data_IF_707016711191
#
_entry.id   IF_707016711191
#
_cell.length_a   1.000
_cell.length_b   1.000
_cell.length_c   1.000
_cell.angle_alpha   90.00
_cell.angle_beta   90.00
_cell.angle_gamma   90.00
#
_symmetry.space_group_name_H-M   'P 1'
#
loop_
_entity.id
_entity.type
_entity.pdbx_description
1 polymer ?
#
# COMPACT_ATOMS: atom_id res chain seq x y z
N UNK A 1 -2.63 43.58 -59.28
CA UNK A 1 -1.09 41.95 -59.29
C UNK A 1 -2.05 41.48 -58.25
N UNK A 2 -2.09 39.84 -58.73
CA UNK A 2 -2.31 38.80 -57.87
C UNK A 2 -0.97 38.62 -56.47
N UNK A 3 -1.21 38.92 -55.36
CA UNK A 3 -0.42 38.90 -54.47
C UNK A 3 -0.07 37.47 -54.06
N UNK A 4 1.06 36.92 -53.22
CA UNK A 4 1.46 35.90 -52.68
C UNK A 4 0.43 35.26 -51.80
N UNK A 5 0.38 33.96 -51.41
CA UNK A 5 -0.82 33.32 -50.74
C UNK A 5 -0.71 33.21 -49.08
N UNK A 6 0.82 33.44 -49.18
CA UNK A 6 1.40 33.25 -47.68
C UNK A 6 1.13 34.61 -47.01
N UNK A 7 0.56 34.60 -45.31
CA UNK A 7 -0.02 35.87 -44.73
C UNK A 7 1.04 36.31 -44.45
N UNK A 8 0.94 37.82 -44.79
CA UNK A 8 1.68 38.91 -44.13
C UNK A 8 2.92 38.83 -45.71
N UNK A 9 2.56 38.40 -46.79
CA UNK A 9 3.41 38.84 -48.22
C UNK A 9 2.81 39.80 -48.64
N UNK A 10 3.69 40.85 -49.19
CA UNK A 10 3.03 41.65 -49.79
C UNK A 10 3.53 41.81 -51.60
N UNK A 11 4.89 40.85 -51.51
CA UNK A 11 5.06 40.37 -52.87
C UNK A 11 4.06 39.82 -54.04
N UNK A 12 4.67 40.25 -55.20
CA UNK A 12 3.83 38.98 -56.26
C UNK A 12 3.87 38.00 -56.34
N UNK A 13 3.09 37.02 -57.09
CA UNK A 13 3.24 35.95 -57.42
C UNK A 13 4.32 35.73 -58.49
N UNK A 14 5.17 34.76 -58.50
CA UNK A 14 5.83 34.39 -58.84
C UNK A 14 6.18 33.94 -60.54
N UNK A 15 6.84 34.16 -61.41
CA UNK A 15 6.69 34.40 -62.93
C UNK A 15 6.42 32.72 -63.29
N UNK A 16 7.03 31.69 -62.81
CA UNK A 16 7.41 30.42 -62.78
C UNK A 16 6.17 29.50 -62.87
N UNK A 17 5.31 28.86 -64.10
CA UNK A 17 4.54 28.07 -64.06
C UNK A 17 4.39 27.32 -62.55
N UNK A 18 4.68 26.94 -61.89
CA UNK A 18 4.87 26.22 -60.95
C UNK A 18 4.67 26.95 -59.41
N UNK A 19 5.14 28.46 -59.79
CA UNK A 19 4.89 29.61 -58.57
C UNK A 19 3.29 29.76 -58.59
N UNK A 20 3.03 30.01 -60.08
CA UNK A 20 1.64 30.55 -60.38
C UNK A 20 1.07 29.31 -59.70
N UNK A 21 0.83 28.14 -60.03
CA UNK A 21 -0.09 26.79 -59.61
C UNK A 21 -0.10 27.02 -58.02
N UNK A 22 0.71 27.22 -56.91
CA UNK A 22 0.63 27.25 -55.90
C UNK A 22 0.41 28.47 -55.04
N UNK A 23 0.51 29.79 -55.94
CA UNK A 23 -0.05 31.28 -55.73
C UNK A 23 1.17 31.57 -54.46
N UNK A 24 2.36 31.48 -55.14
CA UNK A 24 3.71 31.90 -54.52
C UNK A 24 4.39 32.63 -54.87
N UNK A 25 4.97 33.88 -53.86
CA UNK A 25 5.82 34.41 -54.35
C UNK A 25 7.55 33.54 -54.95
N UNK A 26 8.71 34.06 -55.31
CA UNK A 26 9.76 33.00 -56.00
C UNK A 26 10.37 33.17 -54.58
N UNK A 27 10.60 34.11 -53.28
CA UNK A 27 10.99 33.33 -52.56
C UNK A 27 10.56 32.34 -51.15
N UNK A 28 8.88 32.28 -51.57
CA UNK A 28 8.37 31.23 -50.80
C UNK A 28 8.29 30.33 -51.38
N UNK A 29 8.27 29.91 -52.57
CA UNK A 29 8.48 29.21 -53.43
C UNK A 29 9.76 28.22 -53.22
N UNK A 30 10.88 28.72 -53.44
CA UNK A 30 12.04 28.24 -53.22
C UNK A 30 12.09 28.13 -52.06
N UNK A 31 11.78 29.11 -50.93
CA UNK A 31 11.42 28.10 -49.63
C UNK A 31 10.71 26.67 -49.30
N UNK A 32 9.50 26.27 -50.30
CA UNK A 32 8.49 25.33 -50.14
C UNK A 32 10.01 23.94 -50.86
N UNK A 33 10.89 24.30 -51.97
CA UNK A 33 11.17 23.33 -52.64
C UNK A 33 12.81 23.49 -51.29
N UNK A 34 13.09 24.05 -50.88
CA UNK A 34 14.19 23.70 -50.08
C UNK A 34 13.21 22.84 -48.79
N UNK A 35 12.10 23.07 -48.13
CA UNK A 35 11.59 22.10 -47.28
C UNK A 35 11.12 20.62 -48.12
N UNK A 36 11.08 20.65 -49.20
CA UNK A 36 10.71 19.80 -49.73
C UNK A 36 12.23 18.80 -49.62
N UNK A 37 13.05 19.48 -50.22
CA UNK A 37 14.03 18.98 -50.18
C UNK A 37 15.09 17.90 -48.97
N UNK A 38 14.58 18.88 -47.96
CA UNK A 38 15.26 18.58 -46.81
C UNK A 38 14.59 17.26 -46.01
N UNK A 39 12.96 17.29 -46.28
CA UNK A 39 11.78 16.09 -45.66
C UNK A 39 12.57 14.82 -46.80
N UNK A 40 13.09 15.11 -47.83
CA UNK A 40 13.39 14.03 -48.93
C UNK A 40 14.37 13.41 -48.08
N UNK A 41 15.13 14.03 -47.51
CA UNK A 41 17.22 13.59 -47.25
C UNK A 41 16.73 13.41 -45.80
N UNK A 42 15.35 13.79 -45.03
CA UNK A 42 14.97 12.55 -43.87
C UNK A 42 14.11 11.88 -43.96
N UNK A 43 13.82 11.26 -44.92
CA UNK A 43 12.67 10.05 -45.41
C UNK A 43 13.15 9.23 -44.48
N UNK A 44 14.51 8.51 -44.62
CA UNK A 44 14.67 7.23 -44.39
C UNK A 44 15.31 7.75 -42.23
N UNK A 45 15.45 8.93 -41.86
CA UNK A 45 15.63 8.80 -40.88
C UNK A 45 14.18 8.26 -40.13
N UNK A 46 14.55 7.18 -39.32
CA UNK A 46 13.33 6.80 -38.69
C UNK A 46 13.82 7.23 -36.91
N UNK A 47 12.09 7.59 -36.48
CA UNK A 47 12.21 7.08 -34.75
C UNK A 47 13.53 6.47 -34.36
N UNK A 48 14.38 6.81 -33.17
CA UNK A 48 15.21 5.59 -32.89
C UNK A 48 14.61 4.97 -31.39
N UNK A 49 13.39 4.93 -31.04
CA UNK A 49 12.47 4.52 -30.60
C UNK A 49 11.82 2.63 -31.30
N UNK A 50 12.46 1.62 -30.71
CA UNK A 50 12.44 0.62 -31.87
C UNK A 50 11.08 -0.06 -32.21
N UNK A 51 10.07 0.05 -31.43
CA UNK A 51 8.93 -0.38 -31.93
C UNK A 51 8.22 0.70 -32.96
N UNK A 52 8.74 2.01 -33.03
CA UNK A 52 7.75 3.08 -33.94
C UNK A 52 7.88 3.00 -35.04
N UNK A 53 9.25 3.01 -35.66
CA UNK A 53 9.26 2.81 -37.36
C UNK A 53 8.98 4.05 -37.80
N UNK A 54 7.90 4.90 -37.36
CA UNK A 54 8.08 6.33 -38.14
C UNK A 54 8.61 7.41 -38.33
N UNK A 55 8.79 7.57 -40.31
CA UNK A 55 9.99 8.78 -40.21
C UNK A 55 10.02 10.07 -39.71
N UNK A 56 10.69 10.57 -39.46
CA UNK A 56 11.08 12.17 -38.99
C UNK A 56 11.03 13.35 -40.16
N UNK A 57 10.78 12.61 -41.25
CA UNK A 57 10.49 13.73 -42.46
C UNK A 57 9.92 14.76 -41.94
N UNK A 58 8.94 14.61 -41.59
CA UNK A 58 7.85 15.89 -41.14
C UNK A 58 8.21 16.42 -40.02
N UNK A 59 8.92 16.22 -39.30
CA UNK A 59 9.26 16.52 -37.76
C UNK A 59 10.32 17.55 -37.55
N UNK A 60 10.61 18.54 -36.66
CA UNK A 60 11.89 19.13 -36.48
C UNK A 60 12.56 18.23 -36.07
N UNK A 61 12.46 17.25 -35.05
CA UNK A 61 12.88 16.60 -34.12
C UNK A 61 14.25 15.72 -35.11
N UNK A 62 15.42 15.70 -34.35
CA UNK A 62 16.65 14.59 -34.60
C UNK A 62 16.09 13.30 -34.29
N UNK A 63 15.91 12.69 -33.15
CA UNK A 63 15.56 11.74 -33.10
C UNK A 63 14.32 10.40 -32.64
N UNK A 64 13.43 11.31 -32.20
CA UNK A 64 12.29 10.69 -31.84
C UNK A 64 11.18 11.46 -32.41
N UNK A 65 9.97 10.87 -33.25
CA UNK A 65 8.79 11.17 -33.55
C UNK A 65 8.32 12.15 -32.48
N UNK A 66 8.10 12.03 -31.28
CA UNK A 66 7.14 12.68 -30.10
C UNK A 66 8.24 12.35 -28.84
N UNK A 67 7.61 13.37 -27.59
CA UNK A 67 8.13 13.04 -26.48
C UNK A 67 7.62 12.36 -26.16
N UNK A 68 6.85 11.45 -26.51
CA UNK A 68 6.53 10.33 -25.50
C UNK A 68 7.53 8.90 -26.38
N UNK A 69 7.92 8.75 -27.05
CA UNK A 69 8.71 8.12 -27.58
C UNK A 69 10.52 8.30 -27.23
N UNK A 70 10.77 9.37 -26.91
CA UNK A 70 12.31 10.01 -26.06
C UNK A 70 12.02 9.28 -24.91
N UNK A 71 11.01 9.56 -23.99
CA UNK A 71 10.68 9.18 -23.17
C UNK A 71 10.58 7.81 -22.30
N UNK A 72 10.44 6.73 -22.97
CA UNK A 72 9.72 5.60 -23.21
C UNK A 72 11.65 5.00 -23.30
N UNK A 73 12.29 5.77 -24.87
CA UNK A 73 13.58 4.58 -25.01
C UNK A 73 14.85 5.33 -23.79
N UNK A 74 13.86 6.09 -22.73
CA UNK A 74 15.08 6.91 -21.68
C UNK A 74 14.30 6.16 -20.53
N UNK A 75 13.88 4.95 -19.91
CA UNK A 75 13.05 4.34 -18.84
C UNK A 75 14.19 3.07 -18.60
N UNK A 76 14.26 2.95 -17.66
CA UNK A 76 15.03 1.67 -17.03
C UNK A 76 14.02 0.37 -17.40
N UNK A 77 13.22 0.50 -17.50
CA UNK A 77 11.70 -0.30 -17.62
C UNK A 77 10.97 -0.10 -19.26
N UNK A 78 10.73 -1.32 -20.10
CA UNK A 78 9.82 -0.70 -21.13
C UNK A 78 8.66 -1.40 -20.78
N UNK A 79 7.96 -1.14 -19.68
CA UNK A 79 6.67 -1.80 -19.18
C UNK A 79 5.57 -0.48 -18.29
N UNK A 80 4.53 -0.16 -19.23
CA UNK A 80 3.97 1.21 -18.76
C UNK A 80 3.19 0.74 -17.97
N UNK A 81 2.99 -0.32 -17.28
CA UNK A 81 2.33 -0.81 -15.59
C UNK A 81 3.20 -0.67 -14.56
N UNK A 82 4.71 -0.99 -14.84
CA UNK A 82 5.32 -1.04 -13.79
C UNK A 82 5.38 0.19 -13.85
N UNK A 83 6.03 1.48 -15.21
CA UNK A 83 6.13 2.58 -14.57
C UNK A 83 4.78 3.79 -13.75
N UNK A 84 3.68 3.29 -14.06
CA UNK A 84 2.56 3.65 -13.42
C UNK A 84 2.73 2.96 -11.84
N UNK A 85 2.88 1.98 -11.62
CA UNK A 85 3.41 1.33 -10.14
C UNK A 85 4.02 1.95 -9.41
N UNK A 86 5.52 2.89 -9.88
CA UNK A 86 6.88 3.34 -9.78
C UNK A 86 6.00 4.52 -8.95
N UNK A 87 5.21 5.12 -9.24
CA UNK A 87 3.97 6.44 -8.95
C UNK A 87 2.80 6.13 -7.59
N UNK A 88 2.50 4.94 -7.42
CA UNK A 88 1.95 4.95 -6.53
C UNK A 88 2.18 4.34 -5.28
N UNK A 89 1.13 4.93 -4.23
CA UNK A 89 1.29 5.38 -2.58
C UNK A 89 2.35 4.12 -2.42
N UNK A 90 1.79 3.22 -2.75
CA UNK A 90 2.75 1.59 -2.34
C UNK A 90 4.36 1.44 -2.61
N UNK A 91 4.31 1.37 -3.76
CA UNK A 91 5.91 1.44 -4.09
C UNK A 91 6.67 2.84 -3.18
N UNK A 92 6.18 4.28 -3.12
CA UNK A 92 6.87 5.31 -2.30
C UNK A 92 7.06 4.62 -0.72
N UNK A 93 6.18 4.04 -0.10
CA UNK A 93 6.01 3.64 1.14
C UNK A 93 7.17 2.67 1.27
N UNK A 94 7.36 1.18 0.35
CA UNK A 94 8.19 0.46 0.44
C UNK A 94 9.54 1.55 0.02
N UNK A 95 9.46 1.60 -0.93
CA UNK A 95 10.79 2.84 -1.28
C UNK A 95 11.25 3.65 0.34
N UNK A 96 10.30 3.93 0.64
CA UNK A 96 10.63 4.78 2.23
C UNK A 96 11.40 3.82 3.11
N UNK A 97 10.15 2.46 3.17
CA UNK A 97 11.00 1.48 4.57
C UNK A 97 12.05 1.37 4.27
N UNK A 98 13.03 0.69 2.83
CA UNK A 98 13.60 0.66 2.75
C UNK A 98 15.12 1.46 2.40
N UNK A 99 14.82 2.66 2.16
CA UNK A 99 15.61 3.96 2.63
C UNK A 99 15.61 4.05 4.28
N UNK A 100 14.61 4.05 5.35
CA UNK A 100 14.90 3.84 6.67
C UNK A 100 14.95 2.72 6.87
N UNK A 101 15.55 1.80 6.55
CA UNK A 101 16.44 0.57 7.22
C UNK A 101 17.84 0.94 7.40
N UNK A 102 18.84 0.50 8.20
CA UNK A 102 20.02 0.58 8.15
C UNK A 102 20.96 -0.07 6.92
N UNK A 103 20.14 -1.75 6.50
CA UNK A 103 20.72 -1.39 5.47
C UNK A 103 20.38 -1.57 3.97
N UNK A 104 19.52 -1.06 4.04
CA UNK A 104 18.79 -1.11 2.55
C UNK A 104 18.27 -1.87 2.04
N UNK A 105 19.02 -2.30 0.36
CA UNK A 105 18.80 -3.43 0.06
C UNK A 105 19.26 -4.64 0.47
N UNK A 106 20.05 -4.71 1.21
CA UNK A 106 20.81 -5.68 2.73
C UNK A 106 19.39 -5.93 3.22
N UNK A 107 18.57 -5.56 3.51
CA UNK A 107 17.03 -6.15 4.06
C UNK A 107 16.31 -6.64 3.40
N UNK A 108 15.82 -6.90 2.05
CA UNK A 108 15.48 -7.59 1.18
C UNK A 108 16.11 -8.73 1.01
N UNK A 109 15.74 -10.43 0.33
CA UNK A 109 16.47 -11.16 0.41
C UNK A 109 16.57 -11.47 -1.63
N UNK A 110 15.31 -10.99 -2.08
CA UNK A 110 14.96 -11.03 -3.67
C UNK A 110 14.42 -10.27 -4.07
N UNK A 111 13.92 -9.59 -5.14
CA UNK A 111 13.24 -8.95 -6.00
C UNK A 111 11.77 -9.24 -5.65
N UNK A 112 11.17 -10.82 -5.37
CA UNK A 112 10.11 -11.07 -5.04
C UNK A 112 9.63 -10.61 -3.24
N UNK A 113 10.62 -9.70 -2.32
CA UNK A 113 10.08 -9.31 -1.81
C UNK A 113 9.49 -8.00 -1.32
N UNK A 114 9.63 -7.32 -2.54
CA UNK A 114 9.33 -6.23 -3.18
C UNK A 114 7.99 -5.86 -3.61
N UNK A 115 7.93 -7.46 -4.52
CA UNK A 115 6.48 -7.53 -4.95
C UNK A 115 5.48 -7.84 -3.46
N UNK A 116 5.71 -8.87 -2.61
CA UNK A 116 5.24 -9.07 -1.27
C UNK A 116 4.82 -7.76 -0.29
N UNK A 117 5.76 -7.01 -0.65
CA UNK A 117 5.24 -5.62 0.50
C UNK A 117 4.49 -5.04 -0.14
N UNK A 118 4.13 -4.99 -1.46
CA UNK A 118 3.48 -4.34 -2.63
C UNK A 118 2.05 -5.07 -2.41
N UNK A 119 2.13 -6.31 -2.29
CA UNK A 119 1.21 -7.57 -2.09
C UNK A 119 0.15 -6.95 -0.49
N UNK A 120 1.05 -7.38 0.46
CA UNK A 120 0.78 -6.67 1.99
C UNK A 120 0.00 -5.36 2.01
N UNK A 121 0.76 -4.46 1.47
CA UNK A 121 -0.07 -2.81 1.31
C UNK A 121 -1.39 -3.26 0.41
N UNK A 122 -1.69 -3.68 -0.82
CA UNK A 122 -2.91 -4.20 -1.51
C UNK A 122 -3.96 -4.92 -0.27
N UNK A 123 -3.79 -5.65 0.71
CA UNK A 123 -3.92 -6.58 1.66
C UNK A 123 -4.19 -5.74 2.68
N UNK A 124 -3.51 -4.27 3.17
CA UNK A 124 -3.82 -3.78 4.18
C UNK A 124 -4.85 -3.00 3.76
N UNK A 125 -4.86 -2.47 2.01
CA UNK A 125 -5.94 -1.19 1.32
C UNK A 125 -7.40 -2.18 1.65
N UNK A 126 -7.54 -3.66 1.49
CA UNK A 126 -8.63 -4.06 1.81
C UNK A 126 -9.16 -4.25 3.45
N UNK A 127 -8.65 -4.70 4.34
CA UNK A 127 -8.67 -3.86 5.52
C UNK A 127 -9.69 -2.37 5.91
N UNK A 128 -8.45 -2.01 5.70
CA UNK A 128 -8.74 -0.12 5.73
C UNK A 128 -9.17 0.18 4.44
N UNK A 129 -10.32 0.03 4.71
CA UNK A 129 -11.26 1.09 4.34
C UNK A 129 -11.18 3.03 4.68
N UNK A 130 -10.97 3.67 3.64
CA UNK A 130 -10.85 4.59 3.41
C UNK A 130 -11.92 5.22 2.72
N UNK A 131 -12.47 6.67 3.72
CA UNK A 131 -13.71 7.51 2.84
C UNK A 131 -13.15 8.96 2.69
N UNK A 132 -13.93 9.68 1.91
CA UNK A 132 -14.17 11.08 1.76
C UNK A 132 -15.09 11.57 2.23
N UNK A 133 -15.91 10.78 3.05
CA UNK A 133 -17.16 11.29 2.87
C UNK A 133 -17.69 10.85 4.74
N UNK A 134 -17.93 11.44 5.57
CA UNK A 134 -17.86 10.71 6.73
C UNK A 134 -18.99 11.72 7.65
N UNK A 135 -20.07 10.57 8.01
CA UNK A 135 -21.32 10.81 8.87
C UNK A 135 -21.82 12.11 7.75
N UNK A 136 -22.18 11.85 6.27
CA UNK A 136 -22.96 12.36 5.20
C UNK A 136 -22.06 13.78 4.58
N UNK A 137 -20.72 13.87 5.40
CA UNK A 137 -20.38 15.48 4.57
C UNK A 137 -19.05 14.84 4.60
N UNK A 138 -18.48 15.59 3.28
CA UNK A 138 -17.42 15.90 2.53
C UNK A 138 -16.80 16.27 4.00
N UNK A 139 -15.12 15.57 3.66
CA UNK A 139 -14.27 15.84 4.70
C UNK A 139 -13.62 17.07 4.40
N UNK A 140 -13.17 18.14 4.63
CA UNK A 140 -12.89 19.48 4.90
C UNK A 140 -11.59 19.86 5.77
N UNK A 141 -10.56 20.40 4.78
CA UNK A 141 -9.56 20.88 5.78
C UNK A 141 -9.42 21.99 6.81
N UNK A 142 -8.93 22.53 7.23
CA UNK A 142 -8.77 23.74 7.66
C UNK A 142 -9.25 25.25 7.15
N UNK A 143 -9.04 25.20 6.11
CA UNK A 143 -9.56 26.23 5.29
C UNK A 143 -10.77 25.79 4.26
N UNK A 144 -11.43 24.95 5.15
CA UNK A 144 -12.78 24.58 4.15
C UNK A 144 -12.67 23.79 3.13
N UNK A 145 -11.76 24.01 2.27
CA UNK A 145 -11.77 22.89 1.42
C UNK A 145 -11.80 21.20 1.38
N UNK A 146 -12.33 20.63 0.03
CA UNK A 146 -12.25 19.00 0.24
C UNK A 146 -10.68 18.38 0.47
N UNK A 147 -11.08 17.80 1.25
CA UNK A 147 -9.54 17.04 1.25
C UNK A 147 -9.23 16.20 0.51
N UNK A 148 -8.33 16.26 -0.89
CA UNK A 148 -7.60 15.61 -1.92
C UNK A 148 -6.96 14.21 -1.30
N UNK A 149 -7.56 13.95 -0.30
CA UNK A 149 -7.03 11.81 0.22
C UNK A 149 -8.58 11.53 0.56
N UNK A 150 -8.33 10.06 0.86
CA UNK A 150 -8.96 9.57 1.52
C UNK A 150 -8.70 9.11 3.08
N UNK A 151 -9.29 9.21 4.03
CA UNK A 151 -9.07 8.83 5.70
C UNK A 151 -9.34 7.45 5.88
N UNK A 152 -8.67 7.17 6.38
CA UNK A 152 -9.22 5.12 6.72
C UNK A 152 -10.31 5.16 7.86
N UNK A 153 -10.89 4.84 8.17
CA UNK A 153 -11.92 4.61 9.25
C UNK A 153 -11.26 3.81 10.53
N UNK A 154 -10.34 2.78 10.29
CA UNK A 154 -9.66 2.07 10.89
C UNK A 154 -8.58 1.97 10.54
N UNK A 155 -7.19 3.08 11.20
CA UNK A 155 -6.04 2.98 10.80
C UNK A 155 -5.16 1.95 10.97
N UNK A 156 -4.62 1.55 9.86
CA UNK A 156 -3.67 0.09 9.85
C UNK A 156 -2.05 0.78 9.82
N UNK A 157 -1.31 -0.13 9.43
CA UNK A 157 0.12 -0.12 9.49
C UNK A 157 0.45 -1.32 9.06
N UNK A 158 1.65 -1.17 8.34
CA UNK A 158 3.02 -2.56 8.00
C UNK A 158 3.79 -2.25 9.19
N UNK A 159 3.31 -3.06 10.42
CA UNK A 159 4.25 -3.24 11.37
C UNK A 159 5.27 -4.22 11.46
N UNK A 160 6.70 -3.64 11.80
CA UNK A 160 7.58 -4.61 11.72
C UNK A 160 7.54 -5.64 12.94
N UNK A 161 7.70 -6.55 13.01
CA UNK A 161 8.14 -7.80 14.32
C UNK A 161 9.24 -7.37 14.69
N UNK A 162 10.61 -7.19 14.17
CA UNK A 162 11.53 -7.04 14.06
C UNK A 162 11.69 -5.69 13.40
N UNK A 163 12.04 -4.50 14.76
CA UNK A 163 11.64 -3.27 13.95
C UNK A 163 12.72 -2.53 12.95
N UNK A 164 12.36 -2.25 11.76
CA UNK A 164 12.98 -1.99 10.57
C UNK A 164 14.06 -0.90 10.65
N UNK A 165 13.81 0.22 11.70
CA UNK A 165 15.18 0.93 12.11
C UNK A 165 16.09 0.39 12.56
N UNK A 166 16.31 -0.99 13.19
CA UNK A 166 17.16 -1.84 14.27
C UNK A 166 17.45 -2.62 13.29
N UNK A 167 17.45 -2.72 11.76
CA UNK A 167 17.51 -3.69 10.66
C UNK A 167 16.80 -4.67 10.74
N UNK A 168 15.60 -4.81 11.02
CA UNK A 168 14.96 -5.77 10.80
C UNK A 168 14.59 -6.39 8.98
N UNK A 169 14.75 -7.49 8.54
CA UNK A 169 14.24 -7.79 7.62
C UNK A 169 12.98 -6.91 6.63
N UNK A 170 12.76 -6.40 5.27
CA UNK A 170 11.77 -6.31 4.74
C UNK A 170 11.67 -7.63 3.87
N UNK A 171 10.88 -8.45 4.21
CA UNK A 171 9.99 -9.40 4.04
C UNK A 171 8.92 -9.56 4.53
N UNK A 172 7.88 -10.30 3.70
CA UNK A 172 6.53 -10.42 4.58
C UNK A 172 6.37 -11.35 5.75
N UNK A 173 7.46 -12.31 6.06
CA UNK A 173 7.30 -12.96 7.42
C UNK A 173 7.47 -12.26 8.47
N UNK A 174 8.48 -10.99 8.28
CA UNK A 174 8.77 -10.03 9.56
C UNK A 174 7.63 -8.92 9.59
N UNK A 175 6.66 -8.79 9.10
CA UNK A 175 5.53 -7.89 8.82
C UNK A 175 4.38 -8.24 8.93
N UNK A 176 3.49 -7.86 9.84
CA UNK A 176 2.10 -7.67 10.09
C UNK A 176 1.55 -6.66 9.30
N UNK A 177 0.12 -7.03 9.55
CA UNK A 177 -1.11 -6.17 8.95
C UNK A 177 -1.57 -5.56 10.28
N UNK A 178 -1.45 -4.86 11.03
CA UNK A 178 -2.13 -4.69 12.16
C UNK A 178 -2.35 -2.82 12.69
N UNK A 179 -2.95 -2.39 13.70
CA UNK A 179 -3.48 -1.21 14.06
C UNK A 179 -2.05 -0.01 14.09
N UNK A 180 -2.64 0.99 13.83
CA UNK A 180 -1.34 2.10 14.20
C UNK A 180 -1.05 2.60 15.45
N UNK A 181 -2.27 2.34 16.29
CA UNK A 181 -2.48 2.70 17.34
C UNK A 181 -1.01 1.50 18.25
N UNK A 182 -1.73 0.17 17.79
CA UNK A 182 -0.75 -0.41 18.74
C UNK A 182 1.11 -0.50 18.16
N UNK A 183 1.05 -0.34 17.06
CA UNK A 183 2.46 0.11 16.59
C UNK A 183 2.95 0.86 16.91
N UNK A 184 2.00 2.31 17.30
CA UNK A 184 2.57 3.21 17.99
C UNK A 184 3.67 3.39 19.26
N UNK A 185 2.47 2.22 19.95
CA UNK A 185 3.30 1.99 21.46
C UNK A 185 4.10 0.64 21.69
N UNK A 186 4.55 0.27 20.55
CA UNK A 186 6.14 -0.48 20.37
C UNK A 186 6.88 0.23 19.79
N UNK A 187 6.97 1.34 19.03
CA UNK A 187 7.82 2.77 18.38
C UNK A 187 9.09 1.45 17.82
N UNK A 188 9.89 1.36 18.47
CA UNK A 188 11.53 0.94 17.69
C UNK A 188 11.83 -0.47 18.79
N UNK A 189 10.83 -1.12 19.91
CA UNK A 189 11.38 -1.99 20.53
C UNK A 189 11.53 -3.18 19.88
N UNK A 190 13.25 -3.88 20.12
CA UNK A 190 13.10 -5.18 19.54
C UNK A 190 12.18 -5.79 20.62
N UNK A 191 11.58 -6.77 20.01
CA UNK A 191 10.54 -7.81 20.39
C UNK A 191 11.56 -9.23 21.37
N UNK A 192 10.82 -9.40 23.22
CA UNK A 192 11.42 -10.21 23.83
C UNK A 192 10.79 -11.54 23.86
N UNK A 193 11.25 -12.53 22.85
CA UNK A 193 10.91 -13.73 22.90
C UNK A 193 11.41 -14.92 23.74
N UNK A 194 10.45 -15.31 24.65
CA UNK A 194 11.01 -16.39 25.87
C UNK A 194 11.38 -17.70 24.90
N UNK A 195 10.63 -18.56 24.18
CA UNK A 195 10.81 -19.18 23.13
C UNK A 195 11.57 -18.68 21.67
N UNK A 196 12.72 -19.37 20.78
CA UNK A 196 12.84 -19.31 19.61
C UNK A 196 11.90 -19.32 18.82
N UNK A 197 11.12 -18.42 18.06
CA UNK A 197 9.95 -18.65 17.57
C UNK A 197 9.87 -17.33 16.26
N UNK A 198 8.21 -17.35 15.99
CA UNK A 198 7.60 -16.14 14.66
C UNK A 198 7.44 -14.84 15.82
N UNK A 199 7.64 -14.56 16.77
CA UNK A 199 7.28 -13.60 17.50
C UNK A 199 8.80 -12.41 17.90
N UNK A 200 9.79 -13.07 17.43
CA UNK A 200 10.82 -12.55 17.75
C UNK A 200 10.98 -11.78 16.82
N UNK A 201 10.30 -12.35 15.36
CA UNK A 201 11.35 -11.26 14.18
C UNK A 201 12.21 -11.91 13.89
N UNK A 202 12.55 -11.16 12.01
CA UNK A 202 13.48 -11.62 11.27
C UNK A 202 14.41 -10.32 11.38
N UNK A 203 15.48 -10.64 11.76
CA UNK A 203 16.54 -9.55 11.60
C UNK A 203 17.54 -9.68 10.18
N UNK A 204 17.69 -8.77 9.24
CA UNK A 204 18.34 -8.56 7.98
C UNK A 204 19.36 -9.41 8.30
N UNK A 205 19.61 -10.13 6.92
CA UNK A 205 21.58 -10.91 7.54
C UNK A 205 22.07 -10.09 6.64
N UNK A 206 21.87 -9.40 5.85
CA UNK A 206 22.62 -8.83 4.27
C UNK A 206 23.52 -7.32 4.39
N UNK A 207 24.06 -7.29 4.05
CA UNK A 207 24.99 -6.16 4.03
C UNK A 207 24.64 -5.04 3.75
N UNK A 208 25.25 -4.07 4.28
CA UNK A 208 24.22 -2.81 4.48
C UNK A 208 24.33 -2.14 2.62
N UNK A 209 23.62 -1.88 1.83
CA UNK A 209 23.21 -1.35 0.56
C UNK A 209 22.09 -0.37 0.48
N UNK A 210 22.77 1.14 0.80
CA UNK A 210 21.84 1.92 1.10
C UNK A 210 21.13 1.97 -0.39
N UNK A 211 19.72 2.51 -0.18
CA UNK A 211 19.10 3.16 -1.31
C UNK A 211 19.59 4.69 -1.93
N UNK A 212 20.54 5.10 -2.28
CA UNK A 212 20.85 6.54 -2.45
C UNK A 212 20.10 7.12 -4.12
N UNK A 213 19.62 5.96 -4.54
CA UNK A 213 18.91 6.69 -5.91
C UNK A 213 17.23 6.58 -5.71
N UNK A 214 16.63 6.68 -6.86
CA UNK A 214 14.97 5.69 -7.05
C UNK A 214 15.14 4.34 -6.46
N UNK A 215 13.90 3.61 -5.86
CA UNK A 215 14.14 2.33 -5.64
C UNK A 215 14.25 1.05 -6.90
N UNK A 216 13.85 1.41 -8.16
CA UNK A 216 13.75 1.19 -9.27
C UNK A 216 15.27 0.78 -9.59
N UNK A 217 15.56 2.12 -9.73
CA UNK A 217 17.41 2.21 -10.63
C UNK A 217 18.12 1.20 -9.33
N UNK A 218 17.88 1.62 -7.71
CA UNK A 218 18.96 0.74 -7.42
C UNK A 218 18.35 -0.84 -7.50
N UNK A 219 17.33 -1.18 -7.61
CA UNK A 219 17.15 -2.73 -7.74
C UNK A 219 17.70 -3.01 -9.03
N UNK A 220 17.01 -2.43 -10.21
CA UNK A 220 17.90 -2.81 -11.77
C UNK A 220 19.33 -2.78 -11.76
N UNK A 221 20.42 -1.91 -10.67
CA UNK A 221 21.73 -1.76 -10.66
C UNK A 221 22.23 -3.35 -10.60
N UNK A 222 21.12 -3.87 -9.22
CA UNK A 222 21.49 -4.81 -7.81
C UNK A 222 21.41 -6.20 -9.05
N UNK A 223 20.19 -6.32 -9.35
CA UNK A 223 19.26 -7.58 -10.23
C UNK A 223 19.08 -8.15 -11.06
N UNK A 224 19.42 -6.65 -12.32
CA UNK A 224 19.09 -6.61 -13.83
C UNK A 224 17.74 -6.53 -13.99
N UNK A 225 17.55 -5.94 -15.17
CA UNK A 225 16.31 -5.50 -15.48
C UNK A 225 15.40 -6.76 -15.91
N UNK A 226 15.55 -7.62 -16.23
CA UNK A 226 14.48 -9.11 -16.24
C UNK A 226 14.04 -9.46 -15.42
N UNK A 227 15.08 -10.06 -14.50
CA UNK A 227 14.33 -9.86 -13.25
C UNK A 227 13.34 -9.13 -12.20
N UNK A 228 13.50 -7.81 -12.37
CA UNK A 228 13.19 -6.99 -11.60
C UNK A 228 11.45 -7.18 -12.73
N UNK A 229 11.61 -7.19 -13.54
CA UNK A 229 10.14 -7.13 -14.55
C UNK A 229 9.40 -8.47 -14.18
N UNK A 230 10.39 -9.55 -13.74
CA UNK A 230 9.71 -11.05 -13.62
C UNK A 230 8.63 -10.76 -12.13
N UNK A 231 9.81 -10.50 -11.10
CA UNK A 231 9.15 -10.30 -9.61
C UNK A 231 8.02 -9.36 -9.37
N UNK A 232 7.96 -8.06 -10.52
CA UNK A 232 7.06 -7.22 -10.23
C UNK A 232 5.67 -7.61 -11.41
N UNK A 233 6.20 -8.53 -11.83
CA UNK A 233 4.71 -8.99 -13.26
C UNK A 233 3.55 -9.32 -12.65
N UNK A 234 3.14 -9.49 -11.02
CA UNK A 234 2.05 -10.56 -10.47
C UNK A 234 1.39 -8.60 -10.00
N UNK A 235 2.08 -8.09 -9.23
CA UNK A 235 1.85 -6.55 -8.95
C UNK A 235 1.80 -5.24 -9.80
N UNK A 236 2.28 -5.31 -10.61
CA UNK A 236 2.30 -4.07 -11.67
C UNK A 236 1.11 -3.71 -11.82
N UNK A 237 -0.45 -4.39 -11.75
CA UNK A 237 -1.66 -3.75 -12.15
C UNK A 237 -1.90 -3.13 -10.36
N UNK A 238 -2.30 -1.59 -10.50
CA UNK A 238 -2.35 -0.94 -9.42
C UNK A 238 -3.27 -0.24 -9.59
N UNK A 239 -4.80 -0.44 -8.97
CA UNK A 239 -5.80 0.78 -9.14
C UNK A 239 -5.65 2.02 -8.26
N UNK A 240 -5.19 3.75 -9.02
CA UNK A 240 -5.58 4.39 -8.29
C UNK A 240 -6.82 4.45 -7.62
N UNK A 241 -7.43 5.25 -6.59
CA UNK A 241 -8.58 5.60 -5.98
C UNK A 241 -9.24 7.09 -6.84
N UNK A 242 -10.23 6.71 -7.34
CA UNK A 242 -11.02 8.11 -7.84
C UNK A 242 -11.53 8.72 -6.85
N UNK A 243 -10.84 9.99 -6.53
CA UNK A 243 -11.25 10.85 -5.10
C UNK A 243 -11.96 11.79 -5.93
N UNK A 244 -12.38 11.86 -6.83
CA UNK A 244 -13.45 12.51 -7.27
C UNK A 244 -15.29 11.49 -6.75
N UNK A 245 -15.35 11.09 -6.47
CA UNK A 245 -15.96 10.18 -6.76
C UNK A 245 -16.56 9.95 -5.03
N UNK A 246 -17.64 10.24 -3.89
CA UNK A 246 -18.18 10.58 -3.11
C UNK A 246 -17.72 9.00 -2.12
N UNK A 247 -16.81 8.33 -1.21
CA UNK A 247 -16.69 7.26 -0.33
C UNK A 247 -17.14 7.61 0.70
N UNK A 248 -18.88 7.19 1.18
CA UNK A 248 -19.53 6.89 2.65
C UNK A 248 -19.28 5.94 3.41
N UNK A 249 -19.04 6.23 5.21
CA UNK A 249 -18.71 5.44 5.75
C UNK A 249 -20.17 4.86 5.81
N UNK A 250 -20.77 4.04 5.94
CA UNK A 250 -22.02 3.19 6.21
C UNK A 250 -22.08 1.98 6.72
N UNK A 251 -23.10 1.54 7.59
CA UNK A 251 -23.44 0.14 7.47
C UNK A 251 -23.03 -0.44 8.38
N UNK A 252 -21.42 -0.40 9.11
CA UNK A 252 -20.72 -1.26 9.56
C UNK A 252 -20.86 -1.64 11.21
N UNK A 253 -22.08 -2.73 10.89
CA UNK A 253 -22.01 -3.82 12.02
C UNK A 253 -20.84 -4.09 12.50
N UNK A 254 -19.94 -3.84 13.70
CA UNK A 254 -18.73 -4.66 14.27
C UNK A 254 -19.52 -6.00 15.12
N UNK A 255 -20.69 -5.85 15.55
CA UNK A 255 -20.95 -6.79 16.18
C UNK A 255 -21.37 -8.64 15.15
N UNK A 256 -21.67 -7.87 14.28
CA UNK A 256 -21.58 -8.89 12.65
C UNK A 256 -20.54 -9.57 12.33
N UNK A 257 -19.26 -8.28 12.47
CA UNK A 257 -18.19 -8.41 11.40
C UNK A 257 -17.03 -7.62 12.52
N UNK A 258 -16.15 -8.08 13.32
CA UNK A 258 -15.54 -7.34 14.19
C UNK A 258 -14.15 -7.35 13.07
N UNK A 259 -13.76 -6.05 12.83
CA UNK A 259 -12.92 -5.52 12.22
C UNK A 259 -11.41 -6.17 12.65
N UNK A 260 -11.15 -5.82 14.08
CA UNK A 260 -9.93 -6.30 14.31
C UNK A 260 -9.18 -8.27 14.58
N UNK A 261 -10.82 -8.55 14.77
CA UNK A 261 -10.76 -9.64 15.24
C UNK A 261 -10.66 -10.80 13.75
N UNK A 262 -11.33 -10.16 12.79
CA UNK A 262 -10.96 -10.56 11.37
C UNK A 262 -9.66 -10.71 10.74
N UNK A 263 -8.93 -9.63 10.80
CA UNK A 263 -7.80 -8.74 10.52
C UNK A 263 -6.79 -10.02 11.35
N UNK A 264 -7.25 -10.26 12.55
CA UNK A 264 -6.26 -10.87 12.98
C UNK A 264 -6.25 -12.14 13.13
N UNK A 265 -7.49 -13.08 12.59
CA UNK A 265 -7.38 -14.46 12.36
C UNK A 265 -7.19 -14.68 10.51
N UNK A 266 -7.07 -13.58 9.79
CA UNK A 266 -6.41 -13.71 8.44
C UNK A 266 -4.82 -13.41 8.33
N UNK A 267 -4.51 -12.39 9.39
CA UNK A 267 -2.73 -12.88 10.04
C UNK A 267 -2.78 -13.69 10.15
N UNK A 268 -3.19 -14.39 11.40
CA UNK A 268 -2.71 -15.51 11.70
C UNK A 268 -2.82 -16.84 10.62
N UNK A 269 -3.21 -16.73 9.82
CA UNK A 269 -3.84 -17.45 8.72
C UNK A 269 -2.52 -17.44 8.04
N UNK A 270 -2.35 -15.99 7.37
CA UNK A 270 -1.08 -15.79 6.21
C UNK A 270 0.37 -16.32 6.84
N UNK A 271 0.55 -15.80 8.35
CA UNK A 271 1.82 -16.66 9.06
C UNK A 271 2.00 -17.86 9.66
N UNK A 272 1.05 -18.89 9.29
CA UNK A 272 0.92 -20.28 9.50
C UNK A 272 0.80 -20.54 11.03
N UNK A 273 -0.26 -19.53 11.56
CA UNK A 273 -0.44 -19.92 13.28
C UNK A 273 -1.47 -20.40 13.13
N UNK A 274 -1.83 -21.78 13.05
CA UNK A 274 -2.41 -22.49 12.82
C UNK A 274 -3.48 -22.87 14.03
N UNK A 275 -2.60 -22.68 15.16
CA UNK A 275 -3.16 -23.18 16.69
C UNK A 275 -3.84 -21.63 17.36
N UNK A 276 -3.53 -20.92 16.98
CA UNK A 276 -4.18 -19.54 17.20
C UNK A 276 -5.00 -19.14 16.31
N UNK A 277 -5.48 -19.69 15.06
CA UNK A 277 -6.44 -19.43 14.46
C UNK A 277 -7.77 -19.78 14.77
N UNK A 278 -7.22 -21.39 14.96
CA UNK A 278 -8.40 -22.15 15.59
C UNK A 278 -9.08 -22.08 17.14
N UNK A 279 -7.92 -21.10 18.17
CA UNK A 279 -8.23 -20.57 19.33
C UNK A 279 -9.57 -19.43 18.89
N UNK A 280 -9.02 -18.01 18.23
CA UNK A 280 -9.75 -17.35 17.45
C UNK A 280 -10.98 -17.68 17.10
N UNK A 281 -11.15 -18.65 16.15
CA UNK A 281 -12.76 -19.49 15.91
C UNK A 281 -13.37 -19.96 16.97
N UNK A 282 -12.96 -20.42 18.22
CA UNK A 282 -12.85 -20.65 19.93
C UNK A 282 -13.78 -19.44 20.26
N UNK A 283 -13.08 -18.59 20.22
CA UNK A 283 -13.39 -17.40 21.00
C UNK A 283 -14.35 -16.31 20.22
N UNK A 284 -14.90 -16.75 18.82
CA UNK A 284 -15.52 -15.81 18.49
C UNK A 284 -17.14 -16.54 18.36
N UNK A 285 -17.31 -17.91 18.79
CA UNK A 285 -18.52 -18.63 18.97
C UNK A 285 -18.52 -18.48 20.41
N UNK A 286 -17.66 -17.67 21.26
CA UNK A 286 -17.59 -18.03 22.65
C UNK A 286 -18.77 -16.78 23.73
N UNK A 287 -19.49 -17.00 24.44
CA UNK A 287 -19.73 -15.56 25.17
C UNK A 287 -19.42 -15.62 26.84
N UNK A 288 -17.82 -16.31 26.86
CA UNK A 288 -17.44 -16.34 28.23
C UNK A 288 -16.53 -15.53 28.44
N UNK A 289 -15.65 -15.22 27.17
CA UNK A 289 -14.71 -14.44 27.29
C UNK A 289 -15.41 -13.01 27.24
N UNK A 290 -14.48 -12.09 28.36
CA UNK A 290 -15.03 -10.51 28.47
C UNK A 290 -14.32 -9.57 28.01
N UNK A 291 -13.95 -9.38 26.30
CA UNK A 291 -12.83 -9.12 25.70
C UNK A 291 -13.39 -7.97 25.20
N UNK A 292 -13.98 -7.12 25.63
CA UNK A 292 -14.30 -5.77 25.19
C UNK A 292 -15.74 -5.93 23.75
N UNK A 293 -16.11 -4.97 23.51
CA UNK A 293 -17.36 -4.74 22.13
C UNK A 293 -16.85 -6.03 21.09
N UNK A 294 -17.58 -7.18 21.06
CA UNK A 294 -17.32 -8.74 19.75
C UNK A 294 -16.27 -9.12 19.91
N UNK A 295 -15.02 -9.39 21.02
CA UNK A 295 -14.18 -9.39 21.26
C UNK A 295 -12.73 -9.18 20.35
N UNK A 296 -13.22 -7.73 20.10
CA UNK A 296 -12.14 -7.25 19.88
C UNK A 296 -11.25 -6.58 20.74
N UNK A 297 -10.71 -6.32 22.03
CA UNK A 297 -9.91 -6.27 22.60
C UNK A 297 -8.78 -7.22 23.00
N UNK A 298 -9.42 -8.66 22.66
CA UNK A 298 -8.64 -9.74 22.75
C UNK A 298 -7.84 -9.33 21.59
N UNK A 299 -8.40 -9.26 20.19
CA UNK A 299 -7.43 -8.70 19.17
C UNK A 299 -6.41 -7.83 19.25
N UNK A 300 -6.81 -6.12 19.89
CA UNK A 300 -5.84 -5.82 20.25
C UNK A 300 -4.54 -5.98 21.43
N UNK A 301 -5.23 -6.97 21.89
CA UNK A 301 -4.04 -7.74 23.35
C UNK A 301 -3.42 -8.50 22.40
N UNK A 302 -3.67 -9.46 21.20
CA UNK A 302 -2.87 -10.56 20.63
C UNK A 302 -1.90 -9.47 19.44
N UNK A 303 -2.63 -8.27 19.19
CA UNK A 303 -1.55 -8.09 17.85
C UNK A 303 0.09 -7.03 18.48
N UNK A 304 -0.97 -6.81 20.21
CA UNK A 304 0.63 -6.43 21.05
C UNK A 304 1.46 -7.15 21.35
N UNK A 305 0.57 -8.56 21.55
CA UNK A 305 1.59 -9.73 21.57
C UNK A 305 2.24 -10.35 20.85
N UNK A 306 2.04 -10.71 19.87
CA UNK A 306 2.78 -10.24 18.53
C UNK A 306 3.64 -9.56 18.30
N UNK A 307 3.91 -8.51 18.58
CA UNK A 307 4.75 -7.25 18.25
C UNK A 307 5.88 -7.31 19.36
N UNK A 308 5.38 -7.23 20.37
CA UNK A 308 6.38 -7.18 21.55
C UNK A 308 6.90 -8.76 21.82
N UNK A 309 6.79 -10.02 20.96
CA UNK A 309 7.77 -11.24 21.22
C UNK A 309 6.50 -11.78 21.95
N UNK A 310 5.15 -11.92 22.09
CA UNK A 310 4.54 -12.42 23.20
C UNK A 310 5.41 -12.94 24.43
N UNK A 311 6.00 -11.19 24.85
CA UNK A 311 6.53 -11.48 26.31
C UNK A 311 5.92 -11.91 27.47
N UNK A 312 4.32 -11.95 27.66
CA UNK A 312 3.58 -12.65 28.43
C UNK A 312 3.09 -13.76 28.32
N UNK A 313 3.25 -14.37 27.05
CA UNK A 313 2.73 -15.95 26.70
C UNK A 313 1.26 -15.73 26.24
N UNK A 314 0.64 -14.73 25.92
CA UNK A 314 -0.53 -14.07 25.59
C UNK A 314 -0.75 -15.24 24.87
N UNK A 315 -0.12 -14.65 23.27
CA UNK A 315 -0.62 -16.13 22.35
C UNK A 315 -0.11 -17.33 22.51
N UNK A 316 0.88 -17.66 23.30
CA UNK A 316 0.88 -18.98 23.24
C UNK A 316 0.20 -19.50 24.27
N UNK A 317 -0.35 -18.84 25.50
CA UNK A 317 -1.75 -19.34 26.10
C UNK A 317 -3.06 -19.39 25.25
N UNK A 318 -2.98 -18.82 24.53
CA UNK A 318 -4.56 -18.76 23.69
C UNK A 318 -4.44 -20.06 22.67
N UNK A 319 -3.42 -19.80 21.96
CA UNK A 319 -2.85 -21.34 21.00
C UNK A 319 -3.15 -22.43 21.69
N UNK A 320 -3.17 -22.63 22.62
CA UNK A 320 -3.84 -24.10 23.46
C UNK A 320 -4.75 -24.17 23.57
N UNK A 321 -6.23 -23.11 23.37
CA UNK A 321 -7.07 -23.04 23.55
C UNK A 321 -7.88 -23.96 23.28
N UNK A 322 -8.04 -23.96 21.93
CA UNK A 322 -8.79 -24.95 21.32
C UNK A 322 -8.18 -26.30 21.70
N UNK A 323 -7.20 -26.98 22.23
CA UNK A 323 -6.44 -28.36 22.05
C UNK A 323 -7.47 -28.31 23.51
N UNK A 324 -7.30 -27.44 24.58
CA UNK A 324 -7.76 -27.92 25.58
C UNK A 324 -9.31 -27.71 26.00
N UNK A 325 -10.03 -27.20 25.16
CA UNK A 325 -11.25 -27.35 24.78
C UNK A 325 -11.55 -28.72 24.14
N UNK A 326 -11.00 -29.17 23.37
CA UNK A 326 -11.09 -30.42 22.81
C UNK A 326 -10.72 -31.51 23.77
N UNK A 327 -10.05 -31.28 24.66
CA UNK A 327 -9.77 -32.62 25.60
C UNK A 327 -10.15 -32.63 27.01
N UNK A 328 -10.77 -31.27 27.48
CA UNK A 328 -11.73 -31.57 28.03
C UNK A 328 -13.60 -31.76 28.12
N UNK A 329 -13.62 -32.07 26.67
CA UNK A 329 -14.61 -31.83 26.08
C UNK A 329 -14.50 -33.91 26.50
N UNK A 330 -13.51 -34.04 25.54
CA UNK A 330 -13.18 -35.27 25.55
C UNK A 330 -13.86 -36.52 27.10
N UNK A 331 -12.36 -35.63 28.30
CA UNK A 331 -12.57 -36.04 29.28
C UNK A 331 -14.24 -35.93 30.12
N UNK A 332 -15.47 -35.46 29.16
CA UNK A 332 -16.34 -34.93 30.24
C UNK A 332 -16.01 -33.52 31.20
N UNK A 333 -14.90 -33.06 31.39
CA UNK A 333 -14.64 -31.39 31.88
C UNK A 333 -15.02 -30.34 31.57
N UNK A 334 -15.05 -29.52 32.05
CA UNK A 334 -15.46 -28.08 31.86
C UNK A 334 -14.43 -27.09 31.70
N UNK A 335 -14.24 -26.63 30.75
CA UNK A 335 -13.30 -25.55 30.28
C UNK A 335 -13.33 -24.48 31.91
N UNK A 336 -11.64 -24.23 31.95
CA UNK A 336 -11.44 -23.25 33.23
C UNK A 336 -11.34 -21.77 32.04
N UNK A 337 -13.10 -21.65 32.19
CA UNK A 337 -12.47 -20.05 31.54
C UNK A 337 -11.56 -18.94 32.15
N UNK A 338 -11.73 -19.15 33.89
CA UNK A 338 -11.42 -18.37 34.85
C UNK A 338 -9.96 -17.84 34.16
N UNK A 339 -9.11 -19.19 33.70
CA UNK A 339 -7.54 -18.98 33.37
C UNK A 339 -7.75 -18.48 32.45
N UNK A 340 -8.20 -18.19 31.41
CA UNK A 340 -8.08 -17.97 30.08
C UNK A 340 -8.22 -16.27 30.50
N UNK A 341 -9.68 -15.48 31.44
CA UNK A 341 -10.57 -14.68 31.46
C UNK A 341 -9.16 -13.63 32.05
N UNK A 342 -8.39 -14.97 33.19
CA UNK A 342 -7.55 -13.67 34.16
C UNK A 342 -6.07 -13.45 33.27
N UNK A 343 -5.97 -14.21 32.57
CA UNK A 343 -4.88 -13.55 31.69
C UNK A 343 -4.99 -12.73 30.97
N UNK A 344 -6.20 -12.65 30.13
CA UNK A 344 -6.57 -11.84 29.14
C UNK A 344 -6.62 -10.42 30.02
N UNK A 345 -7.23 -10.24 31.53
CA UNK A 345 -7.50 -9.05 31.81
C UNK A 345 -6.25 -8.70 32.53
N UNK A 346 -5.12 -9.87 32.76
CA UNK A 346 -3.92 -8.80 33.81
C UNK A 346 -3.18 -8.73 32.57
N UNK A 347 -3.60 -8.92 31.12
CA UNK A 347 -2.65 -8.37 30.09
C UNK A 347 -3.39 -7.34 29.41
N UNK A 348 -4.45 -7.10 29.84
CA UNK A 348 -4.40 -5.86 29.32
C UNK A 348 -4.57 -4.60 30.31
N UNK A 349 -5.03 -4.84 31.84
CA UNK A 349 -4.86 -4.26 32.29
C UNK A 349 -3.46 -3.39 32.39
N UNK A 350 -2.15 -4.34 32.27
CA UNK A 350 -0.70 -4.34 32.23
C UNK A 350 -0.54 -3.04 31.22
N UNK A 351 -0.64 -3.26 29.85
CA UNK A 351 -0.11 -2.71 28.88
C UNK A 351 -1.76 -1.81 28.04
N UNK A 352 -2.32 -1.17 28.69
CA UNK A 352 -3.28 -0.58 28.20
C UNK A 352 -4.27 0.19 29.19
N UNK A 353 -3.45 -0.04 30.60
CA UNK A 353 -4.24 0.15 32.00
C UNK A 353 -6.00 -0.01 31.72
N UNK A 354 -6.55 -0.66 31.47
CA UNK A 354 -8.41 -0.86 30.82
C UNK A 354 -8.46 -1.83 32.15
N UNK A 355 -9.61 -1.74 32.52
CA UNK A 355 -10.41 -2.76 33.53
C UNK A 355 -11.08 -3.49 32.68
N UNK A 356 -11.40 -4.33 32.03
CA UNK A 356 -12.49 -5.27 31.22
C UNK A 356 -13.32 -5.57 32.29
N UNK A 357 -13.77 -5.00 33.64
CA UNK A 357 -15.17 -4.81 34.01
C UNK A 357 -15.86 -3.77 33.67
N UNK A 358 -15.20 -3.19 33.11
CA UNK A 358 -15.68 -1.10 32.96
C UNK A 358 -15.69 -1.66 31.31
N UNK A 359 -17.18 -1.45 31.37
CA UNK A 359 -17.83 -1.22 29.95
C UNK A 359 -17.24 0.25 29.46
N UNK A 360 -17.51 0.90 29.87
CA UNK A 360 -17.15 2.51 29.18
C UNK A 360 -15.57 2.53 28.61
N UNK A 361 -14.80 2.01 29.94
CA UNK A 361 -13.40 2.11 29.35
C UNK A 361 -13.05 1.09 28.26
N UNK A 362 -13.84 -0.06 28.63
CA UNK A 362 -13.34 -0.74 27.14
C UNK A 362 -14.24 -0.38 26.01
N UNK A 363 -15.19 0.33 25.56
CA UNK A 363 -15.54 0.77 24.45
C UNK A 363 -14.99 2.73 24.23
N UNK A 364 -14.53 3.10 24.73
CA UNK A 364 -13.79 4.33 24.73
C UNK A 364 -12.54 3.96 24.13
N UNK A 365 -11.59 2.95 25.00
CA UNK A 365 -10.31 2.70 24.40
C UNK A 365 -10.69 1.79 22.95
N UNK A 366 -11.99 1.20 22.49
CA UNK A 366 -11.95 0.51 21.54
C UNK A 366 -11.74 1.43 20.12
N UNK A 367 -13.09 2.48 20.77
CA UNK A 367 -13.27 4.03 19.47
C UNK A 367 -11.81 4.58 19.00
N UNK A 368 -11.36 3.94 20.25
CA UNK A 368 -9.79 5.26 19.77
C UNK A 368 -8.57 4.44 18.52
N UNK A 369 -9.01 3.19 17.89
CA UNK A 369 -8.72 2.82 17.13
C UNK A 369 -9.25 2.85 15.69
N UNK A 370 -10.54 4.20 15.71
CA UNK A 370 -11.15 4.80 14.64
C UNK A 370 -11.06 6.17 14.39
N UNK A 371 -10.90 6.45 13.70
CA UNK A 371 -11.12 8.08 13.32
C UNK A 371 -12.75 8.30 13.56
N UNK A 372 -13.42 8.07 13.30
CA UNK A 372 -15.19 8.17 13.87
C UNK A 372 -15.62 6.79 14.45
N UNK A 373 -15.84 6.94 15.77
CA UNK A 373 -16.47 5.92 17.04
C UNK A 373 -17.24 5.16 16.25
N UNK A 374 -17.56 3.68 16.07
CA UNK A 374 -18.10 2.79 15.98
C UNK A 374 -19.51 3.09 17.03
N UNK A 375 -19.50 3.62 18.44
CA UNK A 375 -20.45 2.90 19.50
C UNK A 375 -20.25 4.17 20.13
N UNK A 376 -21.19 4.32 20.73
CA UNK A 376 -21.29 5.38 21.91
C UNK A 376 -20.99 4.60 23.06
N UNK A 377 -20.73 5.46 24.09
CA UNK A 377 -20.51 5.22 25.60
C UNK A 377 -21.20 3.90 26.12
N UNK A 378 -22.29 3.61 25.47
CA UNK A 378 -23.09 2.59 26.22
C UNK A 378 -23.42 0.97 25.45
N UNK A 379 -22.67 1.17 24.37
CA UNK A 379 -22.26 0.25 23.36
C UNK A 379 -22.98 0.23 22.24
N UNK A 380 -23.98 0.86 21.96
CA UNK A 380 -24.32 1.33 20.71
C UNK A 380 -24.05 1.99 19.64
N UNK A 381 -24.45 1.12 18.70
CA UNK A 381 -23.52 1.45 17.30
C UNK A 381 -24.31 2.90 16.82
N UNK A 382 -23.35 3.51 16.33
CA UNK A 382 -23.45 5.27 16.00
C UNK A 382 -23.20 5.41 14.73
N UNK A 383 -22.69 4.20 14.10
CA UNK A 383 -22.93 4.73 12.31
C UNK A 383 -24.17 4.30 12.01
N UNK A 384 -24.33 5.11 10.93
CA UNK A 384 -25.43 5.21 10.34
C UNK A 384 -26.31 3.96 9.27
N UNK A 385 -27.15 3.03 9.68
CA UNK A 385 -27.61 2.12 8.93
C UNK A 385 -28.67 2.52 8.02
N UNK A 386 -28.06 3.23 7.16
CA UNK A 386 -28.91 3.05 5.25
C UNK A 386 -29.12 4.91 5.68
N UNK A 387 -29.06 5.66 4.46
CA UNK A 387 -29.42 5.38 3.15
C UNK A 387 -28.72 5.87 1.77
#
# INVERSE_FOLDING_TARGET
>A
MAICKRNNCTLSIGELPDERKFRLCSVHYQGKLSKAAKRAQRWNLTCQYPPCGISLSGTRNQRYCCIGHRNKDRRLIDDDAIVSLVKHSYWINVESKLKNNPLGLGSITSPDDIADLIRLYQRKADYQKAYNTLNGQRVIDSQGQVIKRLIPWLELELCHIYPNSKGGANTADNIIIAPALINRMMKDTIPVSKTRGTFSGIKAAGSPLPVKSTLLKALTMQYGQDKIQEALASVKHVTFADLSVPRRLFGTDIYAYPPLLKLLNDQAMRLGLWRLRESINSIESSHWLSAGPANELFAAAAFHAMLNGDKDDLIEVFSSLHEDIIERARNKEKLNHNYYQNILERYVSRYFQIDLHNQESCILFYNSFFTVPPLDKHGVLIIPHHF
#
